data_IF_973812972051
#
_entry.id   IF_973812972051
#
_cell.length_a   1.000
_cell.length_b   1.000
_cell.length_c   1.000
_cell.angle_alpha   90.00
_cell.angle_beta   90.00
_cell.angle_gamma   90.00
#
_symmetry.space_group_name_H-M   'P 1'
#
loop_
_entity.id
_entity.type
_entity.pdbx_description
1 polymer ?
#
# COMPACT_ATOMS: atom_id res chain seq x y z
N UNK A 1 -20.71 -10.68 -27.06
CA UNK A 1 -21.00 -9.47 -26.89
C UNK A 1 -20.69 -9.05 -25.21
N UNK A 2 -21.48 -9.77 -23.87
CA UNK A 2 -20.73 -9.23 -22.78
C UNK A 2 -19.35 -9.06 -22.44
N UNK A 3 -18.96 -10.19 -23.20
CA UNK A 3 -17.10 -10.38 -22.49
C UNK A 3 -16.57 -9.13 -23.26
N UNK A 4 -16.89 -8.19 -24.53
CA UNK A 4 -16.03 -7.36 -24.99
C UNK A 4 -16.53 -5.91 -24.07
N UNK A 5 -17.87 -5.62 -23.67
CA UNK A 5 -18.25 -4.63 -22.76
C UNK A 5 -17.42 -4.91 -21.43
N UNK A 6 -17.71 -5.81 -21.15
CA UNK A 6 -16.58 -6.40 -19.99
C UNK A 6 -15.03 -5.54 -19.76
N UNK A 7 -14.66 -6.01 -20.86
CA UNK A 7 -13.09 -5.64 -20.84
C UNK A 7 -13.26 -4.29 -21.20
N UNK A 8 -13.66 -3.85 -22.21
CA UNK A 8 -13.78 -2.50 -22.51
C UNK A 8 -14.35 -1.26 -20.85
N UNK A 9 -15.18 -2.12 -20.39
CA UNK A 9 -15.68 -1.54 -18.81
C UNK A 9 -14.24 -1.53 -18.43
N UNK A 10 -13.32 -2.22 -18.07
CA UNK A 10 -12.25 -2.78 -17.48
C UNK A 10 -11.21 -2.10 -17.46
N UNK A 11 -10.94 -1.91 -18.84
CA UNK A 11 -9.80 -1.01 -19.37
C UNK A 11 -9.83 0.34 -19.41
N UNK A 12 -11.22 0.99 -19.58
CA UNK A 12 -12.00 2.20 -19.49
C UNK A 12 -12.06 2.94 -17.39
N UNK A 13 -13.06 1.81 -17.27
CA UNK A 13 -13.81 2.03 -16.14
C UNK A 13 -12.84 2.06 -14.89
N UNK A 14 -12.06 1.17 -14.91
CA UNK A 14 -10.94 0.52 -13.87
C UNK A 14 -10.48 2.03 -13.64
N UNK A 15 -9.50 2.33 -14.53
CA UNK A 15 -8.64 3.82 -14.49
C UNK A 15 -9.45 4.98 -13.78
N UNK A 16 -10.47 4.87 -14.87
CA UNK A 16 -11.22 6.01 -14.27
C UNK A 16 -11.47 6.40 -12.62
N UNK A 17 -12.22 5.47 -13.04
CA UNK A 17 -12.22 5.10 -11.05
C UNK A 17 -10.83 5.10 -10.36
N UNK A 18 -10.27 4.69 -10.83
CA UNK A 18 -8.49 4.53 -9.66
C UNK A 18 -8.17 5.99 -9.67
N UNK A 19 -8.46 6.60 -10.50
CA UNK A 19 -8.13 8.35 -10.56
C UNK A 19 -8.55 9.08 -10.38
N UNK A 20 -9.70 8.84 -9.76
CA UNK A 20 -10.99 10.08 -8.78
C UNK A 20 -10.08 10.17 -7.88
N UNK A 21 -10.02 11.47 -6.97
CA UNK A 21 -9.05 12.48 -6.28
C UNK A 21 -9.93 11.90 -4.53
N UNK A 22 -10.72 11.15 -4.66
CA UNK A 22 -11.95 11.31 -3.31
C UNK A 22 -11.15 11.56 -2.16
N UNK A 23 -9.82 10.65 -1.99
CA UNK A 23 -8.73 11.23 -0.73
C UNK A 23 -8.53 12.85 -0.66
N UNK A 24 -8.20 13.97 -1.43
CA UNK A 24 -7.70 14.69 -1.77
C UNK A 24 -9.41 15.62 -1.28
N UNK A 25 -10.43 15.13 -1.87
CA UNK A 25 -11.88 16.17 -1.58
C UNK A 25 -12.41 15.72 -0.16
N UNK A 26 -12.14 14.52 0.43
CA UNK A 26 -12.23 14.26 2.22
C UNK A 26 -11.14 15.00 2.97
N UNK A 27 -10.35 15.66 2.46
CA UNK A 27 -8.99 15.71 3.10
C UNK A 27 -9.07 17.67 2.65
N UNK A 28 -9.84 17.48 1.82
CA UNK A 28 -10.20 19.28 1.78
C UNK A 28 -11.54 20.02 2.56
N UNK A 29 -12.35 18.79 2.32
CA UNK A 29 -13.32 19.28 3.03
C UNK A 29 -13.40 18.77 4.51
N UNK A 30 -13.20 18.05 5.11
CA UNK A 30 -12.77 17.99 6.58
C UNK A 30 -11.80 18.61 7.35
N UNK A 31 -10.63 19.31 6.37
CA UNK A 31 -9.44 19.54 7.14
C UNK A 31 -8.66 21.03 6.41
N UNK A 32 -9.43 21.18 5.53
CA UNK A 32 -9.45 22.75 4.28
C UNK A 32 -7.82 22.29 3.72
N UNK A 33 -7.25 21.42 3.93
CA UNK A 33 -6.03 21.31 3.61
C UNK A 33 -6.07 20.48 1.54
N UNK A 34 -4.82 21.04 1.31
CA UNK A 34 -4.90 20.45 -0.25
C UNK A 34 -3.47 19.40 -0.12
N UNK A 35 -3.56 18.23 -0.28
CA UNK A 35 -2.61 17.27 0.24
C UNK A 35 -1.68 17.58 -1.26
N UNK A 36 -2.50 18.06 -2.64
CA UNK A 36 -1.76 18.08 -3.54
C UNK A 36 0.03 19.08 -3.71
N UNK A 37 -0.09 20.12 -2.10
CA UNK A 37 0.54 21.47 -1.48
C UNK A 37 1.30 21.05 -0.66
N UNK A 38 1.05 19.93 0.44
CA UNK A 38 1.48 19.39 1.35
C UNK A 38 2.53 18.24 1.54
N UNK A 39 3.63 18.56 1.95
CA UNK A 39 3.91 17.21 2.26
C UNK A 39 5.12 16.88 0.78
N UNK A 40 5.25 15.54 0.37
CA UNK A 40 5.43 15.20 -0.85
C UNK A 40 4.75 15.28 -1.82
N UNK A 41 3.71 16.00 -1.91
CA UNK A 41 2.32 16.63 -2.80
C UNK A 41 1.91 15.09 -3.23
N UNK A 42 2.17 14.02 -2.65
CA UNK A 42 0.84 12.58 -2.67
C UNK A 42 -0.39 13.05 -2.37
N UNK A 43 -1.18 12.42 -3.00
CA UNK A 43 -2.37 11.90 -2.83
C UNK A 43 -2.57 10.93 -2.23
N UNK A 44 -2.43 10.27 -1.18
CA UNK A 44 -2.07 9.17 -0.58
C UNK A 44 -2.99 8.40 0.95
N UNK A 45 -3.20 8.02 1.03
CA UNK A 45 -4.11 7.57 2.69
C UNK A 45 -3.24 7.79 3.86
N UNK A 46 -1.71 7.73 4.24
CA UNK A 46 -0.93 8.01 4.52
C UNK A 46 -0.82 9.81 4.56
N UNK A 47 -0.85 10.40 3.43
CA UNK A 47 -0.73 12.17 3.37
C UNK A 47 -1.84 12.21 4.39
N UNK A 48 -3.43 11.57 3.96
CA UNK A 48 -4.86 12.17 4.54
C UNK A 48 -4.75 11.92 6.25
N UNK A 49 -3.82 10.97 6.70
CA UNK A 49 -3.95 10.83 8.44
C UNK A 49 -2.72 11.64 8.33
N UNK A 50 -1.76 12.14 7.67
CA UNK A 50 -0.38 12.87 8.41
C UNK A 50 -1.12 14.18 8.38
N UNK A 51 -1.24 15.08 7.32
CA UNK A 51 -2.07 16.58 6.82
C UNK A 51 -3.41 16.26 7.45
N UNK A 52 -4.49 15.72 6.75
CA UNK A 52 -6.20 15.52 7.42
C UNK A 52 -6.02 15.34 8.45
N UNK A 53 -5.24 13.90 9.18
CA UNK A 53 -5.94 13.21 10.72
C UNK A 53 -6.68 12.26 10.74
N UNK A 54 -6.83 12.17 12.14
CA UNK A 54 -7.36 10.58 12.07
C UNK A 54 -8.66 10.47 11.21
N UNK A 55 -9.67 10.96 11.19
CA UNK A 55 -10.63 11.29 10.45
C UNK A 55 -10.73 10.89 9.14
N UNK A 56 -9.93 12.03 8.40
CA UNK A 56 -10.14 11.99 7.26
C UNK A 56 -8.86 10.97 6.47
N UNK A 57 -8.38 10.23 7.56
CA UNK A 57 -7.51 9.33 6.97
C UNK A 57 -8.04 7.66 6.89
N UNK A 58 -9.07 7.58 8.19
CA UNK A 58 -10.30 6.23 7.75
C UNK A 58 -11.01 6.37 7.09
N UNK A 59 -11.20 7.63 6.24
CA UNK A 59 -12.83 8.26 5.21
C UNK A 59 -11.50 7.62 3.96
N UNK A 60 -10.41 8.03 4.18
CA UNK A 60 -9.32 7.79 2.77
C UNK A 60 -9.21 6.17 2.45
N UNK A 61 -8.97 5.43 3.90
CA UNK A 61 -8.63 3.91 3.53
C UNK A 61 -10.33 3.36 2.98
N UNK A 62 -11.71 3.63 3.64
CA UNK A 62 -12.38 3.49 3.07
C UNK A 62 -13.28 3.71 1.73
N UNK A 63 -12.39 4.99 1.05
CA UNK A 63 -13.10 4.96 -0.20
C UNK A 63 -12.24 4.80 -0.94
N UNK A 64 -10.52 4.02 -0.35
CA UNK A 64 -9.61 3.39 -1.39
C UNK A 64 -10.03 2.08 -1.96
N UNK A 65 -10.61 1.34 -0.40
CA UNK A 65 -10.74 -0.13 -0.09
C UNK A 65 -12.30 -0.47 -1.05
N UNK A 66 -12.60 0.43 -1.21
CA UNK A 66 -14.42 0.76 -1.65
C UNK A 66 -13.89 0.39 -3.14
N UNK A 67 -13.03 1.63 -3.63
CA UNK A 67 -12.97 1.10 -5.41
C UNK A 67 -12.46 -0.05 -5.45
N UNK A 68 -11.03 -0.92 -4.73
CA UNK A 68 -10.63 -2.48 -4.79
C UNK A 68 -11.58 -3.35 -4.91
N UNK A 69 -12.35 -3.23 -3.85
CA UNK A 69 -13.64 -4.28 -4.38
C UNK A 69 -14.60 -4.09 -5.33
N UNK A 70 -14.90 -2.67 -5.70
CA UNK A 70 -15.53 -2.98 -6.96
C UNK A 70 -15.29 -2.88 -7.90
N UNK A 71 -13.42 -2.71 -7.77
CA UNK A 71 -12.93 -3.61 -9.35
C UNK A 71 -13.53 -4.99 -9.29
N UNK A 72 -13.18 -5.30 -8.30
CA UNK A 72 -12.60 -7.36 -8.45
C UNK A 72 -14.05 -7.75 -8.73
N UNK A 73 -15.23 -6.86 -8.22
CA UNK A 73 -17.19 -7.18 -8.24
C UNK A 73 -17.49 -7.16 -9.39
N UNK A 74 -16.92 -5.66 -10.04
CA UNK A 74 -17.41 -5.99 -11.54
C UNK A 74 -16.55 -6.70 -12.23
N UNK A 75 -15.83 -7.20 -12.52
CA UNK A 75 -14.71 -7.97 -13.25
C UNK A 75 -15.39 -9.50 -12.92
N UNK A 76 -15.82 -9.83 -11.48
CA UNK A 76 -16.60 -11.09 -11.58
C UNK A 76 -17.79 -11.09 -11.86
N UNK A 77 -18.56 -10.06 -11.99
CA UNK A 77 -19.91 -10.09 -12.95
C UNK A 77 -19.75 -10.29 -14.59
N UNK A 78 -18.60 -9.61 -15.06
CA UNK A 78 -18.75 -10.33 -16.64
C UNK A 78 -17.80 -11.27 -16.81
N UNK A 79 -17.17 -12.06 -15.86
CA UNK A 79 -16.18 -12.95 -16.03
C UNK A 79 -15.83 -14.11 -15.25
N UNK A 80 -17.21 -14.14 -14.41
CA UNK A 80 -17.27 -15.63 -13.46
C UNK A 80 -16.46 -16.66 -13.23
N UNK A 81 -16.07 -17.30 -14.52
CA UNK A 81 -15.13 -18.19 -14.66
C UNK A 81 -13.40 -17.84 -14.76
N UNK A 82 -13.25 -16.62 -14.58
CA UNK A 82 -11.95 -16.23 -15.21
C UNK A 82 -11.35 -15.24 -14.28
N UNK A 83 -10.78 -15.68 -13.27
CA UNK A 83 -10.33 -14.92 -11.87
C UNK A 83 -8.87 -13.85 -12.51
N UNK A 84 -8.08 -14.30 -13.30
CA UNK A 84 -7.66 -13.47 -14.08
C UNK A 84 -8.02 -12.20 -14.26
N UNK A 85 -9.25 -12.00 -14.30
CA UNK A 85 -9.73 -11.08 -15.37
C UNK A 85 -10.30 -9.59 -13.95
N UNK A 86 -10.04 -10.13 -12.41
CA UNK A 86 -10.07 -9.53 -11.46
C UNK A 86 -8.84 -9.05 -11.05
N UNK A 87 -7.52 -9.49 -11.50
CA UNK A 87 -6.23 -9.09 -11.01
C UNK A 87 -6.06 -8.26 -11.95
N UNK A 88 -6.55 -8.25 -13.46
CA UNK A 88 -6.38 -7.88 -14.30
C UNK A 88 -7.31 -5.89 -14.09
N UNK A 89 -8.43 -6.15 -13.93
CA UNK A 89 -9.03 -4.56 -13.24
C UNK A 89 -8.10 -4.12 -11.91
N UNK A 90 -7.51 -4.65 -11.24
CA UNK A 90 -6.70 -4.38 -10.13
C UNK A 90 -5.68 -3.20 -10.37
N UNK A 91 -4.88 -4.02 -11.66
CA UNK A 91 -3.69 -3.45 -12.70
C UNK A 91 -4.31 -2.35 -13.06
N UNK A 92 -5.51 -2.44 -13.87
CA UNK A 92 -6.01 -1.01 -14.61
C UNK A 92 -6.48 -0.26 -13.69
N UNK A 93 -7.30 -0.29 -12.22
CA UNK A 93 -7.36 0.71 -11.47
C UNK A 93 -6.17 1.14 -10.93
N UNK A 94 -5.10 0.46 -10.57
CA UNK A 94 -3.32 1.06 -9.92
C UNK A 94 -3.45 1.93 -10.91
N UNK A 95 -3.26 1.38 -12.29
CA UNK A 95 -2.88 2.39 -13.92
C UNK A 95 -3.44 3.83 -13.04
N UNK A 96 -4.51 4.14 -13.09
CA UNK A 96 -5.55 5.09 -12.86
C UNK A 96 -5.04 5.87 -11.50
N UNK A 97 -4.91 4.75 -10.61
CA UNK A 97 -4.48 5.73 -9.77
C UNK A 97 -3.12 5.94 -9.28
N UNK A 98 -2.05 5.75 -9.89
CA UNK A 98 -0.76 6.59 -10.03
C UNK A 98 -1.09 7.22 -11.11
N UNK A 99 -1.03 7.50 -12.35
CA UNK A 99 -1.17 8.53 -13.06
C UNK A 99 -1.83 9.83 -13.71
N UNK A 100 -3.15 9.17 -13.10
CA UNK A 100 -4.24 10.30 -12.45
C UNK A 100 -4.29 10.83 -11.00
N UNK A 101 -4.09 9.86 -10.28
CA UNK A 101 -4.47 9.86 -8.84
C UNK A 101 -3.37 10.42 -7.84
N UNK A 102 -1.97 10.22 -8.38
CA UNK A 102 -1.34 10.59 -8.04
C UNK A 102 -0.73 9.74 -6.33
N UNK A 103 -1.19 8.43 -6.56
CA UNK A 103 -0.86 7.43 -5.68
C UNK A 103 -0.37 6.04 -6.11
N UNK A 104 -0.01 5.44 -4.89
CA UNK A 104 0.07 4.11 -5.63
C UNK A 104 -0.63 2.72 -5.86
N UNK A 105 -1.57 3.12 -5.03
CA UNK A 105 -3.17 2.33 -5.05
C UNK A 105 -3.09 1.05 -3.98
N UNK A 106 -1.99 0.58 -3.48
CA UNK A 106 -1.77 -0.31 -2.45
C UNK A 106 -3.24 -0.32 -1.21
N UNK A 107 -3.95 0.09 -1.17
CA UNK A 107 -5.23 0.00 -0.31
C UNK A 107 -5.99 -0.37 -0.87
N UNK A 108 -5.71 -0.26 -2.63
CA UNK A 108 -6.88 -0.52 -3.69
C UNK A 108 -6.65 -2.30 -3.67
N UNK A 109 -5.77 -2.47 -4.13
CA UNK A 109 -5.29 -3.91 -4.18
C UNK A 109 -5.45 -4.76 -2.96
N UNK A 110 -4.72 -4.49 -2.09
CA UNK A 110 -5.14 -4.84 -0.58
C UNK A 110 -6.71 -5.11 -0.26
N UNK A 111 -7.47 -3.91 -0.60
CA UNK A 111 -8.94 -4.70 -0.20
C UNK A 111 -9.52 -5.57 -1.19
N UNK A 112 -8.96 -5.15 -2.40
CA UNK A 112 -9.81 -5.96 -3.83
C UNK A 112 -9.25 -7.17 -3.65
N UNK A 113 -7.92 -7.48 -3.58
CA UNK A 113 -7.28 -9.03 -3.36
C UNK A 113 -8.28 -9.79 -2.21
N UNK A 114 -8.50 -9.23 -0.86
CA UNK A 114 -9.05 -9.67 -0.02
C UNK A 114 -10.32 -10.70 -0.32
N UNK A 115 -11.53 -9.36 -1.61
CA UNK A 115 -12.16 -10.22 -1.82
C UNK A 115 -11.88 -10.82 -3.37
N UNK A 116 -11.13 -11.19 -3.76
CA UNK A 116 -10.53 -11.94 -4.83
C UNK A 116 -10.55 -13.70 -4.51
N UNK A 117 -8.80 -13.34 -3.26
CA UNK A 117 -9.08 -14.75 -2.99
C UNK A 117 -8.67 -14.17 -1.57
N UNK A 118 -9.76 -14.33 -0.37
CA UNK A 118 -9.08 -13.89 0.89
C UNK A 118 -8.46 -15.13 1.70
N UNK A 119 -8.14 -16.34 1.17
CA UNK A 119 -6.83 -17.32 1.52
C UNK A 119 -5.85 -17.07 1.38
N UNK A 120 -5.36 -16.78 0.37
CA UNK A 120 -3.86 -15.88 -0.40
C UNK A 120 -4.10 -14.91 0.19
N UNK A 121 -4.70 -13.69 0.56
CA UNK A 121 -4.76 -12.38 1.36
C UNK A 121 -4.47 -13.15 2.62
N UNK A 122 -5.03 -13.63 3.61
CA UNK A 122 -5.00 -14.17 4.94
C UNK A 122 -3.32 -14.93 5.06
N UNK A 123 -2.89 -15.57 4.16
CA UNK A 123 -1.44 -16.10 4.70
C UNK A 123 -0.47 -14.84 3.98
N UNK A 124 -0.75 -14.02 3.00
CA UNK A 124 0.14 -12.91 2.83
C UNK A 124 0.29 -12.20 3.84
N UNK A 125 -0.50 -11.96 4.33
CA UNK A 125 -0.93 -11.21 5.44
C UNK A 125 -0.42 -11.84 6.80
N UNK A 126 -0.08 -12.98 7.17
CA UNK A 126 0.00 -13.88 7.98
C UNK A 126 1.64 -13.69 8.34
N UNK A 127 2.27 -14.55 7.25
CA UNK A 127 3.50 -14.30 6.51
C UNK A 127 4.69 -13.30 6.59
N UNK A 128 3.49 -11.88 5.68
CA UNK A 128 4.10 -10.94 5.73
C UNK A 128 4.25 -10.25 7.39
N UNK A 129 3.08 -10.44 7.80
CA UNK A 129 3.23 -9.51 9.36
C UNK A 129 3.84 -10.44 10.29
N UNK A 130 4.25 -11.82 10.18
CA UNK A 130 5.43 -12.07 11.41
C UNK A 130 6.69 -11.92 10.56
N UNK A 131 7.27 -11.87 9.20
CA UNK A 131 8.36 -10.99 8.46
C UNK A 131 8.81 -10.04 8.77
N UNK A 132 7.36 -8.60 8.75
CA UNK A 132 8.02 -7.78 9.50
C UNK A 132 7.78 -7.32 10.79
N UNK A 133 7.05 -7.94 11.37
CA UNK A 133 7.40 -8.20 12.83
C UNK A 133 8.97 -8.40 13.45
N UNK A 134 9.48 -9.31 12.92
CA UNK A 134 11.06 -9.90 12.46
C UNK A 134 12.38 -9.09 12.10
N UNK A 135 11.82 -8.86 10.71
CA UNK A 135 12.83 -8.19 9.76
C UNK A 135 13.21 -6.58 10.90
N UNK A 136 11.39 -5.71 10.92
CA UNK A 136 11.48 -4.43 11.56
C UNK A 136 12.02 -3.65 10.48
N UNK A 137 12.44 -4.08 8.71
CA UNK A 137 13.07 -3.06 8.09
C UNK A 137 11.43 -3.01 7.24
N UNK A 138 11.02 -1.63 6.95
CA UNK A 138 9.72 -1.37 6.38
C UNK A 138 10.28 -0.95 4.81
N UNK A 139 11.16 -1.08 3.98
CA UNK A 139 11.61 -1.41 2.81
C UNK A 139 11.64 -2.78 2.46
N UNK A 140 12.22 -3.41 3.37
CA UNK A 140 12.29 -4.86 3.14
C UNK A 140 10.93 -5.70 3.00
N UNK A 141 10.28 -5.50 4.19
CA UNK A 141 8.74 -6.10 4.35
C UNK A 141 7.76 -5.38 3.28
N UNK A 142 7.82 -4.42 2.49
CA UNK A 142 7.18 -3.87 1.51
C UNK A 142 7.39 -4.18 0.60
N UNK A 143 8.85 -4.83 -0.33
CA UNK A 143 9.18 -5.65 -1.46
C UNK A 143 8.78 -7.01 -0.97
N UNK A 144 9.25 -7.57 0.22
CA UNK A 144 8.69 -8.86 0.41
C UNK A 144 7.71 -9.35 0.39
N UNK A 145 6.61 -8.74 0.67
CA UNK A 145 5.03 -8.99 0.21
C UNK A 145 4.66 -8.75 -1.13
N UNK A 146 5.31 -8.31 -2.33
CA UNK A 146 5.31 -8.16 -3.83
C UNK A 146 5.46 -9.58 -4.36
N UNK A 147 6.65 -10.04 -3.56
CA UNK A 147 7.39 -11.62 -4.10
C UNK A 147 6.64 -12.63 -3.44
N UNK A 148 5.93 -12.67 -2.00
CA UNK A 148 5.10 -13.25 -0.93
C UNK A 148 3.87 -14.08 -1.83
N UNK A 149 3.26 -12.85 -2.43
CA UNK A 149 1.48 -12.56 -3.17
C UNK A 149 1.81 -13.70 -4.90
N UNK A 150 2.51 -13.55 -5.05
CA UNK A 150 2.29 -14.05 -6.33
C UNK A 150 2.73 -15.52 -6.24
N UNK A 151 3.59 -15.54 -5.40
CA UNK A 151 4.34 -17.26 -4.90
C UNK A 151 2.61 -17.90 -4.17
N UNK A 152 2.35 -17.52 -3.10
CA UNK A 152 1.11 -17.61 -2.46
C UNK A 152 -0.40 -18.26 -3.46
N UNK A 153 0.06 -17.30 -4.66
CA UNK A 153 -1.39 -17.41 -5.86
C UNK A 153 -0.72 -18.91 -6.57
N UNK A 154 0.81 -18.80 -7.06
CA UNK A 154 0.78 -20.37 -7.57
C UNK A 154 0.66 -21.24 -7.15
N UNK A 155 1.16 -21.04 -5.78
CA UNK A 155 1.08 -22.32 -4.50
C UNK A 155 -0.22 -22.93 -4.65
N UNK A 156 -1.06 -22.33 -4.39
CA UNK A 156 -2.32 -22.57 -4.25
C UNK A 156 -3.47 -22.88 -5.71
N UNK A 157 -3.18 -22.09 -6.63
CA UNK A 157 -3.43 -22.27 -8.46
C UNK A 157 -2.53 -22.54 -9.08
N UNK A 158 -1.80 -23.76 -8.49
CA UNK A 158 -0.93 -24.07 -9.51
C UNK A 158 -1.06 -24.81 -11.05
N UNK A 159 -2.30 -24.12 -11.81
CA UNK A 159 -3.17 -24.92 -12.99
C UNK A 159 -3.57 -23.59 -13.73
N UNK A 160 -3.81 -22.73 -13.10
CA UNK A 160 -4.38 -21.28 -13.04
C UNK A 160 -3.39 -20.15 -13.38
N UNK A 161 -2.68 -20.73 -14.80
CA UNK A 161 -1.24 -19.62 -15.61
C UNK A 161 -1.72 -18.20 -15.61
N UNK A 162 -2.72 -18.32 -16.15
CA UNK A 162 -2.97 -17.04 -16.46
C UNK A 162 -3.53 -15.99 -15.66
N UNK A 163 -3.70 -16.32 -13.86
CA UNK A 163 -4.11 -16.08 -12.59
C UNK A 163 -2.47 -16.02 -12.21
N UNK A 164 -1.73 -16.39 -12.08
CA UNK A 164 0.05 -16.36 -11.67
C UNK A 164 0.32 -15.33 -12.45
N UNK A 165 0.25 -15.46 -13.60
CA UNK A 165 0.89 -14.51 -14.79
C UNK A 165 0.61 -12.96 -14.26
N UNK A 166 -0.52 -13.08 -14.22
CA UNK A 166 -1.47 -11.64 -13.81
C UNK A 166 -1.14 -11.14 -12.51
N UNK A 167 -1.42 -11.61 -11.14
CA UNK A 167 -0.24 -11.53 -10.33
C UNK A 167 0.49 -11.29 -10.12
N UNK A 168 1.95 -11.66 -11.06
CA UNK A 168 3.38 -11.62 -11.05
C UNK A 168 3.75 -10.04 -11.65
N UNK A 169 2.51 -9.48 -12.66
CA UNK A 169 2.14 -8.41 -13.60
C UNK A 169 1.98 -7.48 -12.55
N UNK A 170 1.00 -7.66 -11.73
CA UNK A 170 0.33 -6.86 -10.79
C UNK A 170 1.36 -6.17 -9.32
N UNK A 171 2.22 -7.37 -9.01
CA UNK A 171 3.23 -7.48 -8.01
C UNK A 171 4.42 -6.31 -8.73
N UNK A 172 5.07 -6.98 -10.17
CA UNK A 172 6.05 -5.96 -10.73
C UNK A 172 5.53 -4.83 -11.41
N UNK A 173 4.24 -4.52 -11.39
CA UNK A 173 3.80 -3.01 -11.44
C UNK A 173 3.67 -2.41 -10.18
N UNK A 174 3.56 -2.61 -9.15
CA UNK A 174 3.83 -2.27 -8.16
C UNK A 174 5.04 -1.91 -7.30
N UNK A 175 5.93 -2.93 -7.65
CA UNK A 175 7.13 -2.73 -7.30
C UNK A 175 7.89 -1.54 -8.35
N UNK A 176 7.68 -1.28 -9.48
CA UNK A 176 7.87 -0.24 -10.48
C UNK A 176 7.32 1.17 -9.70
N UNK A 177 5.95 1.12 -9.50
CA UNK A 177 5.54 2.36 -8.67
C UNK A 177 6.35 2.55 -7.60
N UNK A 178 6.13 1.50 -6.43
CA UNK A 178 7.10 2.04 -5.15
C UNK A 178 8.37 2.44 -5.47
N UNK A 179 9.24 2.72 -6.62
CA UNK A 179 10.27 3.21 -6.85
C UNK A 179 10.76 4.54 -7.16
N UNK A 180 9.03 5.10 -7.94
CA UNK A 180 8.95 6.19 -8.29
C UNK A 180 8.12 7.01 -7.68
N UNK A 181 7.11 6.90 -6.50
CA UNK A 181 6.73 7.48 -5.53
C UNK A 181 7.41 7.76 -4.05
N UNK A 182 7.98 9.36 -3.67
CA UNK A 182 8.16 9.41 -2.23
C UNK A 182 7.14 8.87 -1.36
N UNK A 183 7.77 8.15 -0.32
CA UNK A 183 6.84 7.60 1.06
C UNK A 183 6.43 8.52 1.68
N UNK A 184 5.41 8.92 2.02
CA UNK A 184 4.47 9.95 3.12
C UNK A 184 5.28 9.41 4.69
N UNK A 185 5.70 8.29 5.04
CA UNK A 185 5.86 7.65 6.42
C UNK A 185 7.28 8.30 6.77
N UNK A 186 8.00 9.08 5.32
CA UNK A 186 9.72 9.40 5.96
C UNK A 186 9.42 11.02 5.96
N UNK A 187 8.25 11.64 6.27
CA UNK A 187 7.98 12.58 6.88
C UNK A 187 8.23 12.71 8.63
N UNK A 188 8.50 13.78 8.80
CA UNK A 188 8.66 13.83 10.35
C UNK A 188 7.60 14.21 11.32
N UNK A 189 7.53 12.84 12.35
CA UNK A 189 5.75 12.81 12.64
C UNK A 189 5.54 14.01 13.90
N UNK A 190 6.37 14.86 14.30
CA UNK A 190 6.25 16.15 14.85
C UNK A 190 5.14 16.84 13.97
N UNK A 191 5.56 16.94 12.52
CA UNK A 191 4.74 17.63 11.94
C UNK A 191 3.63 17.02 11.39
N UNK A 192 3.16 15.65 11.79
CA UNK A 192 1.61 15.07 11.41
C UNK A 192 0.67 15.83 12.37
N UNK A 193 -0.58 15.32 12.19
CA UNK A 193 -1.27 15.65 12.99
C UNK A 193 -1.29 14.89 14.43
N UNK A 194 -2.35 15.86 15.01
CA UNK A 194 -1.44 15.19 16.49
C UNK A 194 -2.20 13.51 17.10
N UNK A 195 -2.94 13.45 16.45
CA UNK A 195 -3.91 12.41 16.34
C UNK A 195 -3.22 11.10 15.39
N UNK A 196 -2.22 11.78 15.02
CA UNK A 196 -1.31 10.53 13.93
C UNK A 196 -0.12 10.22 14.27
N UNK A 197 0.44 11.32 15.00
CA UNK A 197 1.68 11.41 15.24
C UNK A 197 2.32 10.06 15.97
N UNK A 198 1.75 9.70 16.77
CA UNK A 198 2.12 8.25 17.80
C UNK A 198 2.18 7.16 16.47
N UNK A 199 1.29 6.94 15.54
CA UNK A 199 1.16 5.80 14.50
C UNK A 199 2.39 6.05 13.82
N UNK A 200 2.89 7.14 13.20
CA UNK A 200 3.78 7.49 12.29
C UNK A 200 5.38 7.52 13.02
N UNK A 201 5.32 7.66 14.27
CA UNK A 201 6.25 7.26 14.68
C UNK A 201 6.49 5.63 15.37
N UNK A 202 5.12 5.07 15.37
CA UNK A 202 5.77 3.92 15.31
C UNK A 202 5.94 2.76 13.95
N UNK A 203 5.42 3.11 12.84
CA UNK A 203 5.91 2.88 11.44
C UNK A 203 7.41 3.47 11.36
N UNK A 204 7.85 4.42 10.95
CA UNK A 204 9.04 4.53 10.70
C UNK A 204 10.58 4.09 12.14
N UNK A 205 10.02 3.57 12.74
CA UNK A 205 11.64 2.78 13.56
C UNK A 205 11.45 1.73 13.15
N UNK A 206 12.40 2.12 11.80
CA UNK A 206 13.48 1.66 11.31
C UNK A 206 14.73 1.88 11.85
N UNK A 207 15.25 2.98 12.64
CA UNK A 207 16.03 3.36 13.75
C UNK A 207 15.98 2.79 15.49
N UNK A 208 15.92 1.40 15.13
CA UNK A 208 16.25 0.95 16.65
C UNK A 208 17.75 0.44 16.30
N UNK A 209 18.55 0.76 15.43
CA UNK A 209 19.83 1.50 15.58
C UNK A 209 20.13 2.49 15.92
N UNK A 210 20.45 2.37 17.21
CA UNK A 210 20.87 3.93 18.06
C UNK A 210 22.21 4.20 17.51
N UNK A 211 22.37 5.72 16.62
CA UNK A 211 23.61 5.83 16.37
C UNK A 211 24.94 6.02 17.50
N UNK A 212 26.17 5.40 16.82
CA UNK A 212 27.01 5.84 18.00
C UNK A 212 27.91 7.29 18.30
N UNK A 213 27.30 8.34 17.24
CA UNK A 213 27.12 9.73 17.38
C UNK A 213 26.31 10.80 18.85
N UNK A 214 26.02 9.71 19.32
CA UNK A 214 25.42 9.77 21.14
C UNK A 214 25.84 9.16 21.89
N UNK A 215 26.40 9.49 22.86
CA UNK A 215 26.74 8.40 24.38
C UNK A 215 25.55 7.49 24.58
N UNK A 216 25.91 6.34 24.48
CA UNK A 216 25.00 5.04 24.58
C UNK A 216 25.24 4.66 26.19
N UNK A 217 24.13 4.21 26.72
CA UNK A 217 24.43 3.99 27.84
C UNK A 217 24.53 2.34 27.71
N UNK A 218 25.54 1.64 28.54
CA UNK A 218 25.67 0.17 28.71
C UNK A 218 24.23 -0.72 28.87
N UNK A 219 23.83 -0.13 30.11
CA UNK A 219 22.70 -0.84 30.23
C UNK A 219 21.65 -1.20 29.14
N UNK A 220 21.67 -0.37 28.40
CA UNK A 220 20.68 -0.74 27.02
C UNK A 220 21.27 -1.15 25.68
N UNK A 221 22.67 -1.04 25.38
CA UNK A 221 23.31 -1.43 24.13
C UNK A 221 24.28 -2.14 24.35
N UNK A 222 24.55 -2.51 25.54
CA UNK A 222 25.52 -3.77 26.14
C UNK A 222 26.73 -2.75 26.08
N UNK A 223 28.03 -3.63 26.51
CA UNK A 223 29.43 -2.69 26.80
C UNK A 223 29.75 -2.24 25.81
N UNK A 224 29.86 -3.27 24.93
CA UNK A 224 30.56 -2.83 23.26
C UNK A 224 29.83 -1.82 22.98
N UNK A 225 28.66 -1.73 22.64
CA UNK A 225 27.97 -0.58 21.40
C UNK A 225 28.29 0.12 22.63
N UNK A 226 28.29 0.62 23.92
CA UNK A 226 28.00 1.56 24.56
C UNK A 226 29.86 2.34 24.51
N UNK A 227 31.26 1.52 24.94
CA UNK A 227 32.35 1.86 24.60
C UNK A 227 32.55 2.23 23.20
N UNK A 228 32.11 1.66 22.32
CA UNK A 228 32.15 2.47 20.87
C UNK A 228 31.86 3.78 20.29
N UNK A 229 30.71 3.93 21.30
CA UNK A 229 30.17 5.65 21.04
C UNK A 229 30.89 6.60 21.64
N UNK A 230 31.91 6.43 22.90
CA UNK A 230 32.65 6.98 23.32
C UNK A 230 33.97 7.26 22.54
N UNK A 231 34.83 6.49 21.60
CA UNK A 231 35.57 6.33 21.74
C UNK A 231 35.82 6.93 19.60
N UNK A 232 34.66 7.24 19.47
CA UNK A 232 34.51 7.99 18.14
C UNK A 232 34.44 9.22 17.80
#
# INVERSE_FOLDING_TARGET
>A
MMPVWGALLIFIGCPILGGLPLISWITWVLSRKRLSKLGTGNISVSAAFYHGGKIAGILAVLSEALKGIAAVLLARSFFPDSPEWEVIALIALVYGRYFIGKGAGTTNVVWGYVVHDPIVSFLVFLIGGIGFTILRERRSGKFGVLVLFPLITALRHPHEAPLILSSIGLATFLWWIYNQIPDDLDLKPERAERGSQAMFQFLRDDRSLMSLDQNLKAEKVGQKAATLSELK
#
